data_IF_244248335151
#
_entry.id   IF_244248335151
#
_cell.length_a   1.000
_cell.length_b   1.000
_cell.length_c   1.000
_cell.angle_alpha   90.00
_cell.angle_beta   90.00
_cell.angle_gamma   90.00
#
_symmetry.space_group_name_H-M   'P 1'
#
loop_
_entity.id
_entity.type
_entity.pdbx_description
1 polymer ?
#
# COMPACT_ATOMS: atom_id res chain seq x y z
N UNK A 1 6.27 26.77 0.23
CA UNK A 1 4.69 27.54 0.35
C UNK A 1 3.78 26.06 0.25
N UNK A 2 3.35 26.06 1.35
CA UNK A 2 2.14 25.46 1.42
C UNK A 2 0.81 26.15 0.85
N UNK A 3 0.17 26.20 -0.17
CA UNK A 3 -0.81 26.80 -0.39
C UNK A 3 -1.86 25.58 0.14
N UNK A 4 -3.20 25.61 1.19
CA UNK A 4 -4.61 25.03 1.51
C UNK A 4 -4.72 24.52 0.32
N UNK A 5 -5.54 23.26 0.50
CA UNK A 5 -6.31 22.96 -0.81
C UNK A 5 -7.24 23.89 -0.97
N UNK A 6 -7.76 24.12 -1.91
CA UNK A 6 -9.45 24.66 -2.27
C UNK A 6 -10.65 23.96 -2.13
N UNK A 7 -11.45 24.65 -1.52
CA UNK A 7 -12.99 23.49 -1.18
C UNK A 7 -13.07 22.38 -2.09
N UNK A 8 -13.16 22.59 -3.53
CA UNK A 8 -13.49 21.95 -4.61
C UNK A 8 -12.03 20.52 -4.59
N UNK A 9 -10.95 20.91 -4.16
CA UNK A 9 -9.79 20.29 -4.19
C UNK A 9 -9.55 19.27 -2.83
N UNK A 10 -10.35 19.31 -1.73
CA UNK A 10 -10.51 18.39 -0.71
C UNK A 10 -11.65 17.99 -1.02
N UNK A 11 -12.61 18.58 -1.46
CA UNK A 11 -13.64 17.35 -1.63
C UNK A 11 -13.18 16.06 -2.77
N UNK A 12 -12.37 16.76 -4.17
CA UNK A 12 -11.82 15.68 -4.85
C UNK A 12 -11.12 14.73 -3.99
N UNK A 13 -10.47 15.34 -3.11
CA UNK A 13 -9.42 14.17 -2.25
C UNK A 13 -10.26 13.65 -1.30
N UNK A 14 -11.26 13.76 -0.79
CA UNK A 14 -11.98 13.05 -0.07
C UNK A 14 -12.75 11.57 -0.77
N UNK A 15 -13.47 12.03 -1.62
CA UNK A 15 -13.88 10.69 -2.61
C UNK A 15 -13.05 10.04 -3.44
N UNK A 16 -12.16 10.79 -3.84
CA UNK A 16 -10.82 9.73 -4.39
C UNK A 16 -10.32 8.70 -2.88
N UNK A 17 -10.44 9.47 -1.97
CA UNK A 17 -9.87 8.38 -0.49
C UNK A 17 -10.79 8.07 0.03
N UNK A 18 -12.05 7.87 -0.28
CA UNK A 18 -13.60 6.94 0.05
C UNK A 18 -12.93 5.64 -1.19
N UNK A 19 -13.12 5.75 -2.24
CA UNK A 19 -12.95 5.36 -3.29
C UNK A 19 -11.58 4.38 -3.29
N UNK A 20 -10.32 4.67 -3.14
CA UNK A 20 -9.37 4.45 -3.32
C UNK A 20 -9.39 2.90 -1.73
N UNK A 21 -9.78 4.00 -0.28
CA UNK A 21 -9.77 2.83 0.68
C UNK A 21 -10.80 1.62 0.51
N UNK A 22 -12.12 2.14 -0.53
CA UNK A 22 -12.69 0.86 -0.38
C UNK A 22 -12.53 -0.37 -1.09
N UNK A 23 -11.26 0.05 -2.50
CA UNK A 23 -11.04 -0.47 -3.33
C UNK A 23 -9.44 -1.55 -2.67
N UNK A 24 -8.97 -0.89 -1.81
CA UNK A 24 -7.79 -1.56 -1.06
C UNK A 24 -8.48 -2.59 -0.40
N UNK A 25 -9.71 -1.96 0.84
CA UNK A 25 -9.57 -3.12 1.59
C UNK A 25 -10.53 -4.22 0.72
N UNK A 26 -11.59 -4.38 0.24
CA UNK A 26 -11.80 -5.27 -0.73
C UNK A 26 -11.03 -5.99 -1.48
N UNK A 27 -9.45 -5.69 -1.58
CA UNK A 27 -7.80 -6.73 -2.19
C UNK A 27 -7.99 -7.39 -0.73
N UNK A 28 -8.07 -6.94 0.51
CA UNK A 28 -7.82 -7.36 1.60
C UNK A 28 -9.03 -8.55 2.09
N UNK A 29 -10.24 -8.12 2.07
CA UNK A 29 -11.43 -9.39 1.98
C UNK A 29 -10.87 -10.27 1.02
N UNK A 30 -10.55 -10.12 0.07
CA UNK A 30 -10.58 -11.13 -1.38
C UNK A 30 -9.13 -12.10 -0.65
N UNK A 31 -8.34 -11.36 -0.39
CA UNK A 31 -6.70 -12.58 0.13
C UNK A 31 -7.12 -13.36 1.13
N UNK A 32 -7.76 -12.91 2.09
CA UNK A 32 -8.75 -14.09 3.32
C UNK A 32 -9.16 -14.30 3.16
N UNK A 33 -10.37 -13.95 2.20
CA UNK A 33 -11.50 -15.26 1.73
C UNK A 33 -10.88 -16.33 1.07
N UNK A 34 -10.09 -15.86 0.12
CA UNK A 34 -9.64 -16.96 -0.95
C UNK A 34 -8.20 -17.73 -0.83
N UNK A 35 -7.31 -17.27 0.17
CA UNK A 35 -5.92 -17.64 0.26
C UNK A 35 -5.80 -18.53 1.54
N UNK A 36 -5.77 -19.41 1.50
CA UNK A 36 -5.65 -20.97 2.77
C UNK A 36 -3.80 -20.73 2.28
N UNK A 37 -2.91 -20.82 2.06
CA UNK A 37 -1.68 -20.63 2.04
C UNK A 37 -0.71 -19.80 2.80
N UNK A 38 -0.48 -20.34 3.64
CA UNK A 38 -0.02 -18.97 4.96
C UNK A 38 1.52 -18.01 3.68
N UNK A 39 2.13 -19.12 3.51
CA UNK A 39 3.27 -18.82 2.85
C UNK A 39 3.12 -17.12 1.30
N UNK A 40 1.60 -18.09 0.96
CA UNK A 40 1.39 -17.04 -0.73
C UNK A 40 0.60 -15.64 0.35
N UNK A 41 0.26 -15.74 1.13
CA UNK A 41 -0.46 -15.12 2.21
C UNK A 41 0.56 -14.14 2.52
N UNK A 42 1.72 -14.15 3.25
CA UNK A 42 2.55 -13.83 4.12
C UNK A 42 3.35 -12.63 2.12
N UNK A 43 3.08 -13.68 1.46
CA UNK A 43 3.73 -12.87 0.13
C UNK A 43 3.29 -11.99 -0.59
N UNK A 44 1.94 -12.02 -0.43
CA UNK A 44 0.95 -11.36 -0.81
C UNK A 44 1.26 -9.79 -0.29
N UNK A 45 1.53 -9.31 1.19
CA UNK A 45 1.50 -8.94 2.17
C UNK A 45 3.03 -7.94 1.40
N UNK A 46 3.73 -8.55 1.23
CA UNK A 46 5.28 -8.33 0.61
C UNK A 46 5.07 -7.61 -0.93
N UNK A 47 3.93 -8.05 -1.61
CA UNK A 47 4.08 -7.42 -2.84
C UNK A 47 3.14 -6.33 -2.67
N UNK A 48 2.25 -5.81 -2.07
CA UNK A 48 1.77 -4.56 -1.27
C UNK A 48 2.34 -3.73 -0.88
N UNK A 49 3.42 -3.64 -0.22
CA UNK A 49 5.00 -2.91 0.43
C UNK A 49 5.38 -2.56 -0.80
N UNK A 50 6.17 -3.86 -1.71
CA UNK A 50 6.86 -3.04 -2.78
C UNK A 50 6.34 -2.05 -3.91
N UNK A 51 5.47 -2.59 -4.05
CA UNK A 51 4.40 -2.17 -5.08
C UNK A 51 4.14 -0.16 -4.77
N UNK A 52 3.46 -0.46 -3.55
CA UNK A 52 3.27 1.19 -3.21
C UNK A 52 4.19 2.09 -2.89
N UNK A 53 6.09 1.71 -2.36
CA UNK A 53 6.92 1.84 -2.23
C UNK A 53 7.56 2.28 -3.52
N UNK A 54 7.23 1.78 -4.68
CA UNK A 54 7.60 2.06 -5.71
C UNK A 54 6.78 3.17 -6.57
N UNK A 55 5.42 2.95 -6.66
CA UNK A 55 4.54 3.75 -6.67
C UNK A 55 4.45 5.28 -6.48
N UNK A 56 5.02 5.28 -4.52
CA UNK A 56 5.18 6.62 -4.08
C UNK A 56 6.34 7.29 -4.29
N UNK A 57 7.40 6.62 -5.16
CA UNK A 57 9.00 7.47 -5.38
C UNK A 57 8.73 7.52 -6.62
N UNK A 58 7.67 6.74 -7.62
CA UNK A 58 7.38 7.70 -8.84
C UNK A 58 6.78 8.75 -8.95
N UNK A 59 5.89 8.87 -7.82
CA UNK A 59 4.77 9.79 -7.37
C UNK A 59 5.74 11.22 -7.07
N UNK A 60 6.54 10.70 -5.69
CA UNK A 60 7.69 11.88 -5.41
C UNK A 60 8.48 12.85 -6.28
N UNK A 61 8.90 11.60 -7.51
CA UNK A 61 9.63 11.93 -8.45
C UNK A 61 9.40 12.65 -9.44
N UNK A 62 7.75 12.94 -9.91
CA UNK A 62 6.92 13.06 -10.80
C UNK A 62 6.61 14.76 -10.24
N UNK A 63 6.17 14.81 -8.91
CA UNK A 63 5.88 16.12 -8.32
C UNK A 63 7.08 16.85 -7.71
N UNK A 64 8.56 16.51 -7.66
CA UNK A 64 9.54 17.38 -7.87
C UNK A 64 10.03 17.90 -9.14
N UNK A 65 9.78 16.81 -10.17
CA UNK A 65 10.25 17.59 -11.70
C UNK A 65 8.99 18.19 -12.30
N UNK A 66 7.47 18.53 -11.25
CA UNK A 66 6.85 19.56 -11.57
C UNK A 66 5.64 18.53 -12.60
N UNK A 67 5.83 17.48 -12.97
CA UNK A 67 4.78 16.32 -13.64
C UNK A 67 3.85 16.26 -12.75
N UNK A 68 2.60 16.92 -13.42
CA UNK A 68 1.55 16.12 -12.59
C UNK A 68 0.18 15.98 -13.51
N UNK A 69 -0.57 15.20 -12.91
CA UNK A 69 -1.25 14.77 -13.61
C UNK A 69 -2.74 16.14 -14.05
N UNK A 70 -3.24 15.46 -15.18
CA UNK A 70 -4.24 16.55 -15.69
C UNK A 70 -5.06 16.93 -14.60
N UNK A 71 -5.38 18.56 -14.32
CA UNK A 71 -6.11 19.12 -13.57
C UNK A 71 -6.03 18.71 -12.40
N UNK A 72 -4.30 18.53 -11.53
CA UNK A 72 -4.31 18.18 -10.47
C UNK A 72 -3.56 19.34 -10.51
N UNK A 73 -3.64 19.98 -9.01
CA UNK A 73 -2.46 21.21 -8.38
C UNK A 73 -1.29 20.48 -8.02
N UNK A 74 -0.13 20.77 -7.48
CA UNK A 74 1.08 20.30 -7.17
C UNK A 74 0.57 19.62 -5.27
N UNK A 75 -0.32 20.81 -5.09
CA UNK A 75 -0.74 20.58 -3.39
C UNK A 75 -1.70 19.53 -3.64
N UNK A 76 -2.88 19.20 -4.48
CA UNK A 76 -3.16 18.21 -4.45
C UNK A 76 -2.96 16.84 -4.65
N UNK A 77 -1.51 17.00 -5.49
CA UNK A 77 -0.89 15.80 -5.96
C UNK A 77 0.28 15.60 -4.79
N UNK A 78 0.29 16.10 -4.02
CA UNK A 78 0.95 15.81 -2.43
C UNK A 78 0.09 15.08 -1.49
N UNK A 79 -0.85 15.54 -1.05
CA UNK A 79 -2.33 15.46 -0.60
C UNK A 79 -2.71 13.96 -0.69
N UNK A 80 -2.86 13.64 -2.18
CA UNK A 80 -3.20 12.32 -2.47
C UNK A 80 -1.66 11.53 -2.60
N UNK A 81 -0.54 11.87 -2.86
CA UNK A 81 0.17 10.80 -2.15
C UNK A 81 0.15 10.53 -0.66
N UNK A 82 -0.10 11.89 0.36
CA UNK A 82 -0.22 11.55 2.05
C UNK A 82 -1.37 10.66 2.15
N UNK A 83 -2.48 10.48 1.58
CA UNK A 83 -3.69 9.75 1.74
C UNK A 83 -3.47 8.45 1.20
N UNK A 84 -2.94 8.16 0.01
CA UNK A 84 -2.65 7.06 -0.44
C UNK A 84 -1.77 5.90 0.52
N UNK A 85 -0.25 6.76 1.28
CA UNK A 85 0.25 6.06 2.06
C UNK A 85 -0.64 5.94 3.40
N UNK A 86 -1.27 6.51 4.23
CA UNK A 86 -2.24 6.30 5.37
C UNK A 86 -3.28 5.10 5.25
N UNK A 87 -3.97 5.18 3.45
CA UNK A 87 -4.65 3.89 3.55
C UNK A 87 -3.77 2.33 2.79
N UNK A 88 -2.39 2.43 2.81
CA UNK A 88 -1.89 1.76 2.54
C UNK A 88 -0.99 1.11 3.70
N UNK A 89 -0.94 1.67 4.43
CA UNK A 89 -0.67 1.13 6.03
C UNK A 89 -1.56 1.03 6.82
N UNK A 90 -2.48 1.93 6.44
CA UNK A 90 -4.13 0.67 7.03
C UNK A 90 -4.08 -0.81 6.16
N UNK A 91 -4.14 -1.06 5.14
CA UNK A 91 -3.85 -1.98 3.92
C UNK A 91 -3.29 -3.49 5.02
N UNK A 92 -1.91 -3.25 5.12
CA UNK A 92 -0.78 -3.51 5.83
C UNK A 92 -1.23 -4.55 6.83
N UNK A 93 -1.91 -3.24 7.93
CA UNK A 93 -2.15 -3.23 9.31
C UNK A 93 -3.17 -4.58 9.23
N UNK A 94 -4.19 -4.05 8.34
CA UNK A 94 -5.57 -5.20 8.11
C UNK A 94 -5.34 -6.92 7.66
N UNK A 95 -4.12 -6.68 6.88
CA UNK A 95 -2.98 -7.84 6.12
C UNK A 95 -2.68 -8.71 7.35
N UNK A 96 -2.04 -8.38 7.71
CA UNK A 96 -1.02 -8.29 8.99
C UNK A 96 -1.75 -9.01 10.15
N UNK A 97 -2.87 -8.48 10.80
CA UNK A 97 -3.95 -8.99 11.93
C UNK A 97 -4.83 -10.16 11.21
N UNK A 98 -5.30 -10.22 9.91
CA UNK A 98 -6.11 -11.26 9.55
C UNK A 98 -4.90 -12.22 8.80
N UNK A 99 -4.11 -12.51 9.10
CA UNK A 99 -3.09 -13.18 8.61
C UNK A 99 -3.07 -14.07 10.26
N UNK A 100 -2.46 -13.26 11.21
CA UNK A 100 -2.48 -13.75 12.63
C UNK A 100 -3.85 -14.60 12.84
N UNK A 101 -4.95 -14.17 12.84
CA UNK A 101 -6.33 -14.41 13.03
C UNK A 101 -6.43 -15.70 12.32
N UNK A 102 -5.89 -16.13 11.12
CA UNK A 102 -6.07 -16.67 10.09
C UNK A 102 -5.17 -18.31 10.13
N UNK A 103 -4.22 -17.75 10.67
CA UNK A 103 -3.08 -19.05 11.39
C UNK A 103 -2.22 -19.39 12.29
N UNK A 104 -3.44 -18.35 13.20
CA UNK A 104 -2.67 -18.20 14.39
C UNK A 104 -0.76 -18.03 14.95
N UNK A 105 -0.48 -17.37 13.75
CA UNK A 105 1.30 -16.94 14.16
C UNK A 105 1.58 -15.79 13.46
N UNK A 106 2.67 -15.03 13.49
CA UNK A 106 3.19 -14.20 13.21
C UNK A 106 3.56 -14.01 11.77
N UNK A 107 2.90 -13.18 11.28
CA UNK A 107 3.39 -12.69 9.86
C UNK A 107 4.78 -12.45 9.12
N UNK A 108 5.14 -11.90 10.15
CA UNK A 108 6.69 -11.66 10.32
C UNK A 108 7.59 -13.22 10.32
N UNK A 109 7.01 -14.25 10.67
CA UNK A 109 8.07 -15.57 10.65
C UNK A 109 7.95 -15.90 9.27
N UNK A 110 7.26 -15.31 8.06
CA UNK A 110 7.37 -15.94 6.78
C UNK A 110 8.30 -14.39 6.28
N UNK A 111 8.55 -13.15 6.81
CA UNK A 111 9.34 -12.45 6.26
C UNK A 111 10.85 -11.81 6.65
N UNK A 112 11.28 -11.32 5.92
CA UNK A 112 12.82 -10.54 6.04
C UNK A 112 12.31 -9.40 7.12
N UNK A 113 13.53 -9.39 7.73
CA UNK A 113 13.82 -7.45 8.42
C UNK A 113 13.24 -6.77 7.92
N UNK A 114 13.11 -6.37 6.51
CA UNK A 114 12.52 -5.57 5.91
C UNK A 114 10.85 -5.33 5.25
N UNK A 115 10.20 -6.73 5.73
CA UNK A 115 8.55 -7.11 5.18
C UNK A 115 8.53 -7.84 4.08
N UNK A 116 9.80 -8.38 3.36
CA UNK A 116 9.38 -8.79 2.38
C UNK A 116 10.02 -10.33 2.70
N UNK A 117 9.30 -11.50 1.80
CA UNK A 117 9.50 -12.98 2.12
C UNK A 117 11.15 -13.10 2.85
N UNK A 118 10.77 -13.90 3.17
CA UNK A 118 12.55 -14.40 3.61
C UNK A 118 12.91 -15.43 2.57
N UNK A 119 14.17 -15.30 1.80
CA UNK A 119 14.16 -16.27 1.01
C UNK A 119 14.30 -18.13 0.91
N UNK A 120 13.53 -18.80 0.85
CA UNK A 120 13.73 -20.39 1.17
C UNK A 120 14.79 -20.53 0.22
N UNK A 121 15.66 -20.33 -0.87
CA UNK A 121 16.55 -20.17 -2.02
C UNK A 121 17.65 -19.89 -1.89
N UNK A 122 18.21 -19.59 -0.79
CA UNK A 122 20.01 -19.56 -0.49
C UNK A 122 20.48 -20.77 -0.41
N UNK A 123 20.31 -21.72 -1.20
CA UNK A 123 20.98 -23.09 -0.74
C UNK A 123 20.43 -24.24 -1.87
N UNK A 124 19.83 -24.18 -3.39
CA UNK A 124 20.08 -25.54 -4.25
C UNK A 124 20.29 -24.72 -5.69
N UNK A 125 21.45 -24.05 -6.17
CA UNK A 125 21.85 -23.53 -7.29
C UNK A 125 22.95 -23.40 -6.50
N UNK A 126 23.91 -24.47 -6.37
CA UNK A 126 25.62 -24.31 -6.39
C UNK A 126 25.99 -25.92 -7.57
#
# INVERSE_FOLDING_TARGET
MDKALTKEEQRQLENWTLQTEAGEMAQVHDLVENCNISFQFAKTHSVYLKDWEKTKERMENNLRRGVLPPGVSANLNRAIIDATDKIMQKKLANVRTAFQMKFGESIYNYLGKDGKTKGLFSGLFG
#
